data_IF_132693651892
#
_entry.id   IF_132693651892
#
_cell.length_a   1.000
_cell.length_b   1.000
_cell.length_c   1.000
_cell.angle_alpha   90.00
_cell.angle_beta   90.00
_cell.angle_gamma   90.00
#
_symmetry.space_group_name_H-M   'P 1'
#
loop_
_entity.id
_entity.type
_entity.pdbx_description
1 polymer ?
#
# COMPACT_ATOMS: atom_id res chain seq x y z
N UNK A 1 42.20 33.98 -7.57
CA UNK A 1 41.39 32.82 -7.03
C UNK A 1 40.42 33.18 -7.10
N UNK A 2 38.84 32.25 -7.13
CA UNK A 2 39.31 30.38 -7.67
C UNK A 2 37.79 29.95 -8.46
N UNK A 3 37.39 29.59 -9.18
CA UNK A 3 35.99 28.92 -10.03
C UNK A 3 35.54 28.26 -9.10
N UNK A 4 34.59 28.24 -8.83
CA UNK A 4 33.83 26.73 -8.11
C UNK A 4 32.99 26.35 -9.04
N UNK A 5 33.39 24.87 -9.34
CA UNK A 5 33.01 24.19 -9.48
C UNK A 5 31.47 23.21 -9.44
N UNK A 6 29.97 23.29 -10.07
CA UNK A 6 28.88 23.29 -9.46
C UNK A 6 29.00 21.14 -9.74
N UNK A 7 29.11 20.42 -9.09
CA UNK A 7 29.00 18.99 -8.80
C UNK A 7 27.81 18.44 -9.19
N UNK A 8 27.34 18.33 -10.20
CA UNK A 8 25.71 17.73 -10.79
C UNK A 8 25.68 16.25 -10.23
N UNK A 9 25.44 15.79 -9.11
CA UNK A 9 25.25 14.34 -8.32
C UNK A 9 24.28 13.55 -9.49
N UNK A 10 24.67 12.99 -10.08
CA UNK A 10 24.16 11.78 -11.34
C UNK A 10 23.35 10.85 -10.58
N UNK A 11 21.96 11.24 -11.05
CA UNK A 11 21.06 10.05 -10.19
C UNK A 11 21.20 8.47 -10.76
N UNK A 12 21.61 7.85 -10.17
CA UNK A 12 21.37 6.51 -10.27
C UNK A 12 20.14 5.91 -10.93
N UNK A 13 19.75 5.28 -11.91
CA UNK A 13 19.06 4.85 -12.45
C UNK A 13 19.08 3.00 -11.89
N UNK A 14 17.81 2.87 -11.00
CA UNK A 14 17.75 1.69 -10.71
C UNK A 14 17.80 0.39 -11.74
N UNK A 15 19.15 -0.17 -11.80
CA UNK A 15 19.02 -1.08 -12.59
C UNK A 15 18.30 -1.96 -12.66
N UNK A 16 16.95 -2.41 -11.66
CA UNK A 16 16.39 -3.70 -11.61
C UNK A 16 15.49 -4.04 -12.80
N UNK A 17 15.66 -5.02 -13.45
CA UNK A 17 15.21 -5.52 -14.71
C UNK A 17 13.11 -5.23 -14.62
N UNK A 18 12.81 -4.35 -15.19
CA UNK A 18 11.35 -4.10 -15.42
C UNK A 18 10.40 -5.18 -16.07
N UNK A 19 9.53 -5.23 -15.17
CA UNK A 19 8.54 -6.03 -15.80
C UNK A 19 7.90 -5.77 -16.81
N UNK A 20 7.44 -6.40 -18.01
CA UNK A 20 6.86 -5.71 -19.53
C UNK A 20 5.55 -5.45 -18.76
N UNK A 21 5.21 -4.06 -19.41
CA UNK A 21 3.71 -3.84 -19.51
C UNK A 21 2.40 -4.89 -19.54
N UNK A 22 2.59 -5.61 -20.41
CA UNK A 22 1.45 -6.79 -20.51
C UNK A 22 1.66 -7.87 -19.60
N UNK A 23 2.24 -8.09 -18.97
CA UNK A 23 2.71 -9.04 -17.67
C UNK A 23 2.01 -8.12 -16.25
N UNK A 24 2.18 -7.09 -16.22
CA UNK A 24 1.76 -6.28 -15.47
C UNK A 24 0.42 -6.20 -15.92
N UNK A 25 -0.67 -6.40 -16.74
CA UNK A 25 -2.11 -6.16 -17.00
C UNK A 25 -2.74 -7.48 -17.06
N UNK A 26 -1.91 -8.60 -17.10
CA UNK A 26 -2.37 -10.20 -17.21
C UNK A 26 -1.83 -10.33 -15.48
N UNK A 27 -1.52 -9.84 -14.54
CA UNK A 27 -1.81 -10.04 -13.27
C UNK A 27 -2.23 -9.24 -12.75
N UNK A 28 -2.81 -7.81 -12.76
CA UNK A 28 -3.95 -7.52 -12.25
C UNK A 28 -4.93 -7.94 -12.66
N UNK A 29 -5.54 -8.32 -14.30
CA UNK A 29 -6.34 -8.96 -14.03
C UNK A 29 -6.83 -10.54 -13.49
N UNK A 30 -5.44 -11.13 -13.29
CA UNK A 30 -5.69 -12.60 -12.37
C UNK A 30 -5.91 -11.96 -11.33
N UNK A 31 -5.90 -11.00 -10.42
CA UNK A 31 -5.86 -10.76 -8.91
C UNK A 31 -7.16 -10.25 -9.38
N UNK A 32 -7.86 -9.36 -9.86
CA UNK A 32 -9.08 -9.53 -9.90
C UNK A 32 -9.90 -10.28 -10.28
N UNK A 33 -9.70 -11.43 -10.64
CA UNK A 33 -10.25 -12.50 -11.21
C UNK A 33 -10.64 -13.70 -9.77
N UNK A 34 -9.94 -13.57 -8.88
CA UNK A 34 -9.95 -14.40 -7.88
C UNK A 34 -11.19 -13.74 -6.81
N UNK A 35 -11.26 -12.60 -6.61
CA UNK A 35 -12.52 -11.79 -6.41
C UNK A 35 -13.87 -11.18 -7.27
N UNK A 36 -14.09 -12.43 -8.37
CA UNK A 36 -15.23 -12.73 -9.24
C UNK A 36 -14.96 -11.23 -10.01
N UNK A 37 -14.56 -10.61 -9.79
CA UNK A 37 -14.86 -9.10 -10.39
C UNK A 37 -13.98 -8.86 -11.46
N UNK A 38 -14.73 -8.14 -12.76
CA UNK A 38 -13.84 -7.61 -13.87
C UNK A 38 -13.39 -6.50 -13.93
N UNK A 39 -13.85 -5.45 -12.85
CA UNK A 39 -12.83 -3.97 -12.79
C UNK A 39 -12.47 -3.81 -11.20
N UNK A 40 -11.18 -3.19 -10.84
CA UNK A 40 -11.16 -2.58 -9.87
C UNK A 40 -12.28 -1.72 -9.43
N UNK A 41 -13.26 -0.50 -9.75
CA UNK A 41 -14.20 -0.32 -9.32
C UNK A 41 -15.16 -0.69 -8.35
N UNK A 42 -15.63 -2.34 -9.13
CA UNK A 42 -16.46 -3.21 -8.23
C UNK A 42 -16.07 -3.42 -6.73
N UNK A 43 -14.80 -3.88 -6.92
CA UNK A 43 -14.02 -4.31 -5.52
C UNK A 43 -14.08 -2.70 -4.41
N UNK A 44 -13.32 -2.23 -5.24
CA UNK A 44 -13.29 -0.73 -4.79
C UNK A 44 -14.61 -0.15 -4.21
N UNK A 45 -15.87 -0.52 -4.34
CA UNK A 45 -16.99 -0.04 -3.74
C UNK A 45 -17.26 -0.23 -2.57
N UNK A 46 -17.10 -1.45 -2.16
CA UNK A 46 -17.38 -2.30 -1.03
C UNK A 46 -16.07 -1.80 -0.14
N UNK A 47 -14.94 -1.48 -0.59
CA UNK A 47 -13.70 -0.50 0.18
C UNK A 47 -13.30 0.22 0.38
N UNK A 48 -13.86 1.46 -0.26
CA UNK A 48 -13.87 3.09 -0.02
C UNK A 48 -14.37 3.53 0.67
N UNK A 49 -14.82 2.97 1.84
CA UNK A 49 -15.70 3.42 2.97
C UNK A 49 -14.06 3.57 3.86
N UNK A 50 -14.07 4.89 4.28
CA UNK A 50 -12.95 5.70 5.39
C UNK A 50 -13.08 5.16 6.99
N UNK A 51 -14.43 4.37 7.31
CA UNK A 51 -14.52 3.79 8.43
C UNK A 51 -13.55 2.53 8.53
N UNK A 52 -13.17 1.69 7.08
CA UNK A 52 -12.50 0.62 7.09
C UNK A 52 -10.59 1.17 7.57
N UNK A 53 -10.87 2.37 7.64
CA UNK A 53 -9.18 2.76 7.80
C UNK A 53 -8.37 2.04 8.84
N UNK A 54 -7.47 1.65 8.91
CA UNK A 54 -6.40 1.10 10.21
C UNK A 54 -6.89 -0.09 10.73
N UNK A 55 -6.22 -0.91 11.48
CA UNK A 55 -6.65 -1.78 12.58
C UNK A 55 -6.98 -1.98 13.70
N UNK A 56 -7.78 -3.18 14.01
CA UNK A 56 -8.20 -3.53 15.30
C UNK A 56 -7.30 -3.85 16.52
N UNK A 57 -7.40 -4.56 17.61
CA UNK A 57 -7.10 -4.25 18.72
C UNK A 57 -5.79 -5.78 18.79
N UNK A 58 -5.99 -6.74 17.80
CA UNK A 58 -4.89 -7.48 17.43
C UNK A 58 -3.96 -7.39 16.01
N UNK A 59 -4.10 -6.04 15.42
CA UNK A 59 -3.24 -5.73 14.11
C UNK A 59 -3.68 -6.39 13.02
N UNK A 60 -5.18 -6.50 13.06
CA UNK A 60 -5.48 -7.41 11.53
C UNK A 60 -6.38 -5.85 10.78
N UNK A 61 -6.36 -5.25 9.61
CA UNK A 61 -7.10 -4.26 8.84
C UNK A 61 -8.27 -5.21 8.74
N UNK A 62 -9.28 -3.22 9.02
CA UNK A 62 -10.47 -3.71 8.67
C UNK A 62 -10.85 -4.09 7.89
N UNK A 63 -10.09 -4.28 6.66
CA UNK A 63 -10.40 -4.65 4.91
C UNK A 63 -10.47 -6.05 5.37
N UNK A 64 -9.58 -6.48 6.12
CA UNK A 64 -9.82 -8.36 6.08
C UNK A 64 -11.12 -8.71 6.73
N UNK A 65 -11.43 -7.83 7.63
CA UNK A 65 -13.05 -8.27 7.83
C UNK A 65 -14.04 -7.86 7.01
N UNK A 66 -14.15 -6.68 6.13
CA UNK A 66 -14.84 -6.59 5.13
C UNK A 66 -14.66 -7.10 4.28
N UNK A 67 -13.91 -7.86 3.83
CA UNK A 67 -13.65 -8.81 2.78
C UNK A 67 -14.43 -10.34 2.98
N UNK A 68 -13.87 -10.62 4.13
CA UNK A 68 -15.10 -11.91 4.89
C UNK A 68 -15.85 -11.88 5.43
N UNK A 69 -16.61 -10.36 5.31
CA UNK A 69 -18.00 -10.52 5.65
C UNK A 69 -18.76 -9.96 4.50
N UNK A 70 -18.08 -9.15 3.60
CA UNK A 70 -18.97 -8.61 2.41
C UNK A 70 -18.58 -10.03 0.84
N UNK A 71 -17.35 -10.37 1.07
CA UNK A 71 -17.26 -11.09 -0.35
C UNK A 71 -17.04 -12.42 -0.07
N UNK A 72 -17.18 -13.13 1.24
CA UNK A 72 -17.26 -14.16 1.73
C UNK A 72 -17.65 -15.32 0.72
N UNK A 73 -18.73 -14.95 -0.37
CA UNK A 73 -19.59 -15.92 -1.38
C UNK A 73 -18.39 -15.69 -2.72
N UNK A 74 -17.81 -14.63 -3.12
CA UNK A 74 -17.38 -13.74 -4.10
C UNK A 74 -15.57 -14.29 -4.52
N UNK A 75 -15.28 -14.78 -3.09
CA UNK A 75 -13.70 -14.82 -3.30
C UNK A 75 -13.36 -16.49 -3.67
N UNK A 76 -12.28 -16.63 -4.38
CA UNK A 76 -12.13 -17.94 -4.87
C UNK A 76 -10.52 -18.71 -3.75
N UNK A 77 -10.66 -17.35 -2.25
CA UNK A 77 -9.42 -17.46 -1.56
C UNK A 77 -9.96 -17.95 -0.09
N UNK A 78 -9.16 -18.58 0.49
CA UNK A 78 -9.33 -19.26 2.06
C UNK A 78 -9.51 -17.87 2.60
N UNK A 79 -10.38 -17.58 3.79
CA UNK A 79 -10.12 -16.45 4.93
C UNK A 79 -8.78 -16.51 4.94
N UNK A 80 -8.61 -17.87 5.64
CA UNK A 80 -7.32 -18.08 6.65
C UNK A 80 -5.73 -17.51 5.86
N UNK A 81 -5.90 -17.46 4.76
CA UNK A 81 -5.28 -17.35 3.70
C UNK A 81 -4.97 -15.48 3.19
N UNK A 82 -5.78 -15.07 3.25
CA UNK A 82 -6.50 -13.56 3.54
C UNK A 82 -5.89 -13.17 4.79
N UNK A 83 -6.10 -13.82 5.74
CA UNK A 83 -5.63 -13.08 7.26
C UNK A 83 -3.77 -13.52 6.73
N UNK A 84 -3.36 -14.31 6.43
CA UNK A 84 -2.05 -14.74 6.12
C UNK A 84 -1.56 -13.67 5.35
N UNK A 85 -1.95 -13.06 3.98
CA UNK A 85 -1.52 -11.63 3.50
C UNK A 85 -1.45 -10.74 4.15
N UNK A 86 -2.61 -10.69 5.05
CA UNK A 86 -2.71 -9.00 6.06
C UNK A 86 -1.85 -9.26 6.78
N UNK A 87 -1.48 -10.22 7.24
CA UNK A 87 -0.51 -10.12 8.50
C UNK A 87 1.10 -9.90 7.80
N UNK A 88 1.36 -10.64 6.58
CA UNK A 88 2.47 -10.52 5.87
C UNK A 88 2.87 -8.54 5.46
N UNK A 89 1.45 -7.95 5.41
CA UNK A 89 1.80 -6.98 5.21
C UNK A 89 2.07 -5.98 6.29
N UNK A 90 1.46 -6.32 7.55
CA UNK A 90 1.91 -5.83 9.19
C UNK A 90 2.95 -6.01 9.38
N UNK A 91 3.78 -7.42 9.37
CA UNK A 91 4.79 -7.45 9.54
C UNK A 91 6.19 -6.63 8.74
N UNK A 92 6.34 -6.14 7.61
CA UNK A 92 6.80 -5.68 6.38
C UNK A 92 6.45 -3.85 6.60
N UNK A 93 5.52 -3.79 6.66
CA UNK A 93 5.71 -2.23 7.10
C UNK A 93 5.96 -2.06 8.57
N UNK A 94 5.81 -2.50 9.54
CA UNK A 94 6.65 -2.33 10.69
C UNK A 94 7.75 -1.98 11.16
N UNK A 95 8.45 -3.30 9.99
CA UNK A 95 9.63 -3.46 9.66
C UNK A 95 10.09 -2.54 8.87
N UNK A 96 9.86 -1.91 8.09
CA UNK A 96 9.85 -0.48 7.20
C UNK A 96 9.63 0.50 8.14
N UNK A 97 8.76 1.00 9.14
CA UNK A 97 8.55 1.90 10.30
C UNK A 97 9.60 1.68 10.79
N UNK A 98 9.93 0.45 11.74
CA UNK A 98 11.09 0.62 12.44
C UNK A 98 12.66 1.34 12.02
N UNK A 99 12.70 1.43 10.80
CA UNK A 99 14.14 1.89 9.71
C UNK A 99 13.49 3.44 9.83
N UNK A 100 12.43 4.10 9.11
CA UNK A 100 12.36 5.49 9.17
C UNK A 100 12.28 6.24 10.39
N UNK A 101 11.53 5.21 11.11
CA UNK A 101 12.19 5.72 13.03
C UNK A 101 13.07 5.89 13.20
N UNK A 102 14.28 5.25 13.01
CA UNK A 102 15.71 5.15 13.18
C UNK A 102 16.21 6.72 12.70
N UNK A 103 15.54 6.98 11.33
CA UNK A 103 16.36 7.44 10.21
C UNK A 103 15.59 9.02 10.89
N UNK A 104 14.83 9.26 11.70
CA UNK A 104 13.84 10.67 11.87
C UNK A 104 12.85 10.86 10.98
N UNK A 105 12.31 9.82 10.04
CA UNK A 105 11.45 9.66 9.62
C UNK A 105 10.09 9.59 10.22
N UNK A 106 9.07 10.37 9.40
CA UNK A 106 7.58 9.90 9.64
C UNK A 106 7.27 8.23 9.32
N UNK A 107 6.53 7.42 10.05
CA UNK A 107 5.80 6.19 9.62
C UNK A 107 4.95 6.14 8.65
N UNK A 108 4.99 4.85 7.99
CA UNK A 108 4.05 4.57 6.99
C UNK A 108 2.57 3.97 8.20
N UNK A 109 1.34 4.88 7.67
CA UNK A 109 0.15 4.31 8.62
C UNK A 109 -0.56 4.24 7.39
N UNK A 110 -1.83 3.15 7.89
CA UNK A 110 -2.48 2.50 6.95
C UNK A 110 -3.93 3.39 7.19
N UNK A 111 -3.81 4.51 6.94
CA UNK A 111 -5.16 5.63 7.36
C UNK A 111 -4.92 6.86 6.04
N UNK A 112 -6.04 7.52 5.60
CA UNK A 112 -6.30 8.18 4.42
C UNK A 112 -5.99 9.55 5.05
N UNK A 113 -5.41 10.48 4.93
CA UNK A 113 -4.61 11.39 5.11
C UNK A 113 -5.46 12.42 5.09
N UNK A 114 -6.28 12.29 4.80
CA UNK A 114 -8.28 13.63 5.19
C UNK A 114 -8.87 13.83 6.89
N UNK A 115 -8.69 11.46 6.87
CA UNK A 115 -9.16 11.76 8.12
C UNK A 115 -8.10 11.97 9.67
N UNK A 116 -6.43 12.18 9.50
CA UNK A 116 -6.13 12.07 10.11
C UNK A 116 -5.46 13.74 10.90
N UNK A 117 -5.97 14.50 10.12
CA UNK A 117 -6.02 16.20 10.67
C UNK A 117 -4.42 16.42 11.15
N UNK A 118 -3.04 16.10 10.55
CA UNK A 118 -1.77 16.16 11.06
C UNK A 118 -1.38 16.83 9.54
N UNK A 119 -0.78 18.14 10.37
CA UNK A 119 0.11 18.95 8.95
C UNK A 119 1.56 18.50 8.96
N UNK A 120 1.58 17.00 8.07
CA UNK A 120 2.91 16.95 7.58
C UNK A 120 3.52 17.24 6.44
N UNK A 121 4.41 18.52 5.92
CA UNK A 121 5.03 19.35 5.03
C UNK A 121 6.12 18.72 4.71
N UNK A 122 5.95 17.73 3.72
CA UNK A 122 7.24 16.92 2.96
C UNK A 122 7.79 17.90 2.25
N UNK A 123 9.14 18.04 1.98
CA UNK A 123 10.05 19.09 0.87
C UNK A 123 9.99 18.29 -0.11
N UNK A 124 9.47 17.16 -0.53
CA UNK A 124 9.05 16.88 -2.39
C UNK A 124 8.28 15.81 -2.48
N UNK A 125 7.11 17.01 -3.40
CA UNK A 125 5.73 16.28 -3.41
C UNK A 125 5.78 14.73 -4.39
N UNK A 126 4.92 14.03 -3.37
CA UNK A 126 4.83 13.30 -4.20
C UNK A 126 3.81 12.58 -3.13
N UNK A 127 1.80 12.70 -3.40
CA UNK A 127 0.96 12.27 -2.51
C UNK A 127 1.13 10.64 -3.14
N UNK A 128 -0.05 10.13 -2.44
CA UNK A 128 0.04 8.69 -2.55
C UNK A 128 0.94 7.22 -1.90
N UNK A 129 0.40 7.54 -0.54
CA UNK A 129 0.72 6.40 0.54
C UNK A 129 -0.30 5.49 1.16
N UNK A 130 -1.15 6.39 1.01
CA UNK A 130 -2.74 5.97 1.69
C UNK A 130 -3.52 5.04 0.92
N UNK A 131 -2.43 4.47 -0.46
CA UNK A 131 -3.33 3.01 -1.28
C UNK A 131 -2.34 1.96 -1.13
N UNK A 132 -1.63 2.41 -0.47
CA UNK A 132 -0.28 0.95 -0.31
C UNK A 132 -0.02 0.03 1.31
N UNK A 133 -1.15 0.38 1.71
CA UNK A 133 -1.51 -0.52 2.47
C UNK A 133 -2.63 -2.01 2.50
N UNK A 134 -3.24 -2.35 1.24
CA UNK A 134 -4.14 -3.31 0.81
C UNK A 134 -3.92 -3.13 -0.64
#
# INVERSE_FOLDING_TARGET
MARGATTTARRRANGRPQVPFVHKLVLNQWLLSLFDVKRFEQLAEHLRNEKLEGMDENNVHHFHHALTAQLFNLTKLPTELLLEYDQNIVKHTQRLNERRITRGEAPIVCVNRRSTGTPYRHPKGTPLIGVLCW
#
